data_IF_709941455902
#
_entry.id   IF_709941455902
#
_cell.length_a   1.000
_cell.length_b   1.000
_cell.length_c   1.000
_cell.angle_alpha   90.00
_cell.angle_beta   90.00
_cell.angle_gamma   90.00
#
_symmetry.space_group_name_H-M   'P 1'
#
loop_
_entity.id
_entity.type
_entity.pdbx_description
1 polymer ?
#
# COMPACT_ATOMS: atom_id res chain seq x y z
N UNK A 1 -1.88 8.36 -36.65
CA UNK A 1 -2.61 9.10 -35.48
C UNK A 1 -2.04 7.23 -34.47
N UNK A 2 -1.97 7.75 -33.48
CA UNK A 2 -1.66 6.29 -32.11
C UNK A 2 -2.84 5.91 -31.56
N UNK A 3 -2.90 4.63 -31.95
CA UNK A 3 -4.24 4.14 -31.13
C UNK A 3 -4.13 4.28 -29.58
N UNK A 4 -6.04 4.52 -29.52
CA UNK A 4 -5.80 4.88 -28.30
C UNK A 4 -5.45 3.51 -27.36
N UNK A 5 -4.75 3.26 -26.28
CA UNK A 5 -4.57 2.20 -25.13
C UNK A 5 -5.84 1.89 -24.85
N UNK A 6 -6.40 0.87 -25.27
CA UNK A 6 -7.74 0.03 -24.95
C UNK A 6 -7.24 0.39 -23.46
N UNK A 7 -7.96 0.78 -22.63
CA UNK A 7 -7.96 0.53 -21.19
C UNK A 7 -8.78 -0.82 -21.28
N UNK A 8 -7.60 -2.03 -21.24
CA UNK A 8 -8.14 -3.52 -20.90
C UNK A 8 -8.90 -3.47 -19.76
N UNK A 9 -10.03 -4.54 -20.20
CA UNK A 9 -11.14 -3.59 -18.91
C UNK A 9 -10.24 -5.01 -18.01
N UNK A 10 -9.84 -4.55 -16.85
CA UNK A 10 -9.44 -5.28 -15.96
C UNK A 10 -10.30 -6.59 -15.65
N UNK A 11 -9.97 -7.69 -16.25
CA UNK A 11 -11.03 -8.86 -15.93
C UNK A 11 -11.12 -9.15 -14.48
N UNK A 12 -12.06 -8.73 -14.30
CA UNK A 12 -12.63 -9.14 -12.69
C UNK A 12 -12.81 -10.90 -12.44
N UNK A 13 -11.54 -11.37 -13.15
CA UNK A 13 -11.67 -13.04 -12.90
C UNK A 13 -10.80 -13.34 -12.27
N UNK A 14 -10.20 -14.55 -11.52
CA UNK A 14 -9.42 -14.98 -10.37
C UNK A 14 -9.33 -13.80 -9.16
N UNK A 15 -9.71 -14.16 -8.17
CA UNK A 15 -9.59 -12.96 -6.97
C UNK A 15 -9.28 -11.75 -6.27
N UNK A 16 -9.69 -10.44 -5.87
CA UNK A 16 -9.61 -10.02 -5.16
C UNK A 16 -7.96 -9.53 -5.14
N UNK A 17 -7.28 -8.45 -5.91
CA UNK A 17 -6.11 -8.50 -5.54
C UNK A 17 -4.84 -8.61 -4.42
N UNK A 18 -4.13 -9.24 -4.02
CA UNK A 18 -4.01 -9.38 -2.69
C UNK A 18 -2.58 -8.13 -2.36
N UNK A 19 -2.63 -7.64 -1.30
CA UNK A 19 -2.26 -6.05 -1.07
C UNK A 19 -1.44 -6.65 0.09
N UNK A 20 -0.25 -6.01 0.30
CA UNK A 20 0.51 -6.15 1.48
C UNK A 20 0.86 -4.25 1.72
N UNK A 21 1.05 -4.02 3.16
CA UNK A 21 1.74 -2.49 3.13
C UNK A 21 3.33 -3.12 3.68
N UNK A 22 4.14 -2.23 3.66
CA UNK A 22 5.51 -2.36 4.16
C UNK A 22 6.06 -1.12 4.60
N UNK A 23 6.66 -1.25 5.52
CA UNK A 23 7.25 0.26 6.44
C UNK A 23 8.66 -0.12 6.83
N UNK A 24 8.84 0.81 6.47
CA UNK A 24 10.45 1.21 7.05
C UNK A 24 11.09 2.36 7.29
N UNK A 25 12.18 2.49 8.18
CA UNK A 25 12.74 3.72 9.04
C UNK A 25 13.40 4.93 8.44
N UNK A 26 13.64 4.61 7.01
CA UNK A 26 14.09 5.61 6.12
C UNK A 26 13.24 6.85 6.01
N UNK A 27 13.47 8.10 6.55
CA UNK A 27 13.04 9.13 6.37
C UNK A 27 13.83 9.64 5.41
N UNK A 28 12.52 10.57 4.12
CA UNK A 28 13.20 11.09 3.27
C UNK A 28 13.24 13.02 3.55
N UNK A 29 12.46 13.12 4.65
CA UNK A 29 12.19 14.18 5.61
C UNK A 29 12.67 14.40 6.44
N UNK A 30 13.56 15.46 7.07
CA UNK A 30 14.35 15.28 8.60
C UNK A 30 13.13 15.97 9.54
N UNK A 31 12.33 16.01 9.45
CA UNK A 31 10.82 16.47 10.44
C UNK A 31 10.43 14.81 10.78
N UNK A 32 10.15 13.89 9.79
CA UNK A 32 9.65 12.49 9.69
C UNK A 32 10.43 11.94 11.06
N UNK A 33 11.70 12.31 11.47
CA UNK A 33 12.31 11.83 12.47
C UNK A 33 11.78 11.80 13.81
N UNK A 34 10.62 12.38 14.28
CA UNK A 34 9.82 12.69 15.56
C UNK A 34 8.73 11.33 15.40
N UNK A 35 8.72 10.82 14.21
CA UNK A 35 7.82 9.61 14.01
C UNK A 35 8.73 8.45 14.84
N UNK A 36 8.22 7.07 14.91
CA UNK A 36 8.39 6.06 15.64
C UNK A 36 9.61 5.76 15.19
N UNK A 37 10.89 5.12 15.47
CA UNK A 37 11.90 4.70 14.69
C UNK A 37 11.12 3.09 14.24
N UNK A 38 11.51 3.03 12.90
CA UNK A 38 11.32 2.07 11.99
C UNK A 38 9.88 2.40 11.09
N UNK A 39 8.72 3.36 11.66
CA UNK A 39 7.96 3.63 10.97
C UNK A 39 8.06 4.86 10.08
N UNK A 40 8.83 5.80 9.48
CA UNK A 40 8.40 6.25 8.80
C UNK A 40 8.06 6.81 7.40
N UNK A 41 8.30 5.44 6.82
CA UNK A 41 7.55 5.25 5.39
C UNK A 41 6.87 4.37 5.41
N UNK A 42 5.68 4.38 4.22
CA UNK A 42 5.15 3.10 4.18
C UNK A 42 4.71 2.52 2.55
N UNK A 43 4.73 1.53 1.71
CA UNK A 43 4.53 1.71 0.59
C UNK A 43 3.57 0.29 -0.11
N UNK A 44 3.00 -0.04 -0.52
CA UNK A 44 1.90 -1.39 -1.55
C UNK A 44 2.50 -1.76 -2.33
N UNK A 45 2.73 -3.25 -1.96
CA UNK A 45 2.81 -4.54 -2.47
C UNK A 45 1.41 -4.91 -3.22
N UNK A 46 0.93 -5.19 -4.19
CA UNK A 46 -0.07 -5.67 -4.47
C UNK A 46 0.40 -6.78 -5.48
N UNK A 47 -0.64 -7.92 -5.58
CA UNK A 47 -0.27 -9.06 -6.53
C UNK A 47 -1.55 -9.24 -7.11
N UNK A 48 -1.79 -9.61 -8.40
CA UNK A 48 -2.66 -9.72 -9.26
C UNK A 48 -3.36 -11.26 -9.66
N UNK A 49 -2.08 -11.55 -9.20
CA UNK A 49 -2.37 -13.60 -9.42
C UNK A 49 -1.22 -13.83 -10.47
N UNK A 50 -0.57 -12.65 -11.13
CA UNK A 50 0.50 -13.31 -12.21
C UNK A 50 1.48 -12.20 -12.10
N UNK A 51 1.75 -10.44 -11.77
CA UNK A 51 2.10 -9.81 -10.95
C UNK A 51 2.53 -9.29 -10.15
N UNK A 52 3.85 -8.61 -9.37
CA UNK A 52 3.91 -8.11 -8.19
C UNK A 52 3.89 -6.56 -9.05
N UNK A 53 3.13 -5.78 -8.20
CA UNK A 53 3.12 -4.46 -8.47
C UNK A 53 3.56 -3.44 -6.75
N UNK A 54 4.38 -2.76 -7.01
CA UNK A 54 4.78 -1.74 -6.06
C UNK A 54 3.88 -0.35 -6.24
N UNK A 55 3.62 0.02 -5.17
CA UNK A 55 3.18 1.48 -5.25
C UNK A 55 3.73 2.30 -4.07
N UNK A 56 4.67 2.86 -4.38
CA UNK A 56 5.65 3.89 -3.78
C UNK A 56 5.27 4.96 -3.64
N UNK A 57 4.54 5.81 -2.54
CA UNK A 57 3.97 7.37 -2.64
C UNK A 57 5.09 8.27 -1.67
N UNK A 58 5.94 8.40 -2.85
CA UNK A 58 7.26 9.72 -2.31
C UNK A 58 6.77 10.66 -2.21
N UNK A 59 7.42 11.80 -1.03
CA UNK A 59 7.22 13.28 -0.82
C UNK A 59 7.43 13.60 -2.31
N UNK A 60 8.11 13.88 -3.05
CA UNK A 60 8.17 14.49 -4.78
C UNK A 60 6.93 13.91 -5.77
N UNK A 61 6.85 12.78 -5.67
CA UNK A 61 6.42 11.98 -6.95
C UNK A 61 5.87 10.11 -6.13
N UNK A 62 4.61 9.32 -6.87
CA UNK A 62 4.17 8.45 -6.75
C UNK A 62 5.04 7.47 -7.85
N UNK A 63 5.78 6.87 -7.20
CA UNK A 63 6.01 5.43 -7.79
C UNK A 63 5.15 4.46 -8.19
N UNK A 64 5.22 3.85 -9.51
CA UNK A 64 4.36 2.99 -9.42
C UNK A 64 5.01 1.54 -10.70
N UNK A 65 5.59 0.85 -10.15
CA UNK A 65 6.50 -0.73 -10.44
C UNK A 65 5.90 -1.68 -10.33
N UNK A 66 5.65 -2.28 -11.77
CA UNK A 66 5.43 -3.93 -12.27
C UNK A 66 7.02 -4.20 -11.86
N UNK A 67 7.18 -5.67 -11.27
CA UNK A 67 7.68 -5.99 -11.01
C UNK A 67 8.19 -7.06 -12.09
N UNK A 68 9.46 -7.56 -12.60
CA UNK A 68 9.80 -8.79 -13.29
C UNK A 68 10.54 -9.94 -12.13
N UNK A 69 9.29 -10.48 -11.50
CA UNK A 69 10.00 -11.11 -10.37
C UNK A 69 8.56 -12.77 -11.06
N UNK A 70 8.83 -13.87 -10.40
CA UNK A 70 7.96 -14.66 -10.54
C UNK A 70 6.63 -14.38 -9.71
N UNK A 71 5.68 -15.01 -10.42
CA UNK A 71 4.23 -14.74 -9.82
C UNK A 71 4.13 -15.41 -8.43
N UNK A 72 5.10 -16.82 -7.94
CA UNK A 72 5.25 -17.51 -6.86
C UNK A 72 6.06 -16.90 -5.99
N UNK A 73 6.75 -15.98 -6.39
CA UNK A 73 8.14 -15.06 -5.32
C UNK A 73 7.19 -14.70 -4.32
N UNK A 74 7.79 -15.15 -2.79
CA UNK A 74 6.77 -14.39 -1.68
C UNK A 74 8.05 -12.96 -1.32
N UNK A 75 7.24 -12.14 -2.59
CA UNK A 75 7.79 -10.51 -2.04
C UNK A 75 7.64 -10.26 -0.58
N UNK A 76 6.51 -10.24 0.07
CA UNK A 76 6.04 -9.86 1.06
C UNK A 76 7.67 -10.40 2.37
N UNK A 77 7.46 -12.14 2.04
CA UNK A 77 8.67 -12.31 2.90
C UNK A 77 10.07 -12.06 3.07
N UNK A 78 10.28 -11.28 1.75
CA UNK A 78 11.81 -11.17 1.29
C UNK A 78 11.75 -9.69 2.32
N UNK A 79 10.47 -9.01 1.52
CA UNK A 79 11.23 -7.56 2.49
C UNK A 79 10.91 -7.88 4.30
N UNK A 80 10.21 -8.57 4.52
CA UNK A 80 10.29 -9.30 5.99
C UNK A 80 11.67 -9.53 6.48
N UNK A 81 12.58 -10.66 5.37
CA UNK A 81 13.57 -10.95 5.65
C UNK A 81 14.78 -10.30 5.63
N UNK A 82 14.53 -8.58 5.29
CA UNK A 82 15.11 -7.60 5.56
C UNK A 82 15.25 -6.59 6.77
N UNK A 83 14.04 -7.20 7.30
CA UNK A 83 14.26 -6.49 8.10
C UNK A 83 13.00 -4.86 8.93
N UNK A 84 12.03 -5.18 7.72
CA UNK A 84 10.87 -4.42 7.22
C UNK A 84 9.97 -4.74 7.78
N UNK A 85 9.16 -4.24 8.26
CA UNK A 85 7.87 -4.76 9.00
C UNK A 85 6.82 -4.82 7.29
N UNK A 86 6.20 -5.96 7.59
CA UNK A 86 4.99 -5.95 6.33
C UNK A 86 3.43 -6.70 6.99
N UNK A 87 2.73 -5.90 6.85
CA UNK A 87 0.84 -6.48 7.26
C UNK A 87 0.16 -6.85 6.30
N UNK A 88 -0.57 -7.84 5.92
CA UNK A 88 -1.29 -7.72 5.11
C UNK A 88 -2.38 -6.80 5.41
N UNK A 89 -2.95 -6.32 3.96
CA UNK A 89 -4.22 -5.54 4.06
C UNK A 89 -5.27 -5.82 3.33
N UNK A 90 -6.48 -5.66 3.51
CA UNK A 90 -8.03 -6.23 2.67
C UNK A 90 -8.11 -4.48 1.99
N UNK A 91 -8.71 -4.96 0.78
CA UNK A 91 -9.07 -3.92 -0.24
C UNK A 91 -10.31 -3.44 -0.07
N UNK A 92 -11.23 -2.89 -0.02
CA UNK A 92 -12.44 -2.34 -0.26
C UNK A 92 -12.68 -1.54 -1.23
N UNK A 93 -13.29 -2.34 -2.64
CA UNK A 93 -13.54 -1.60 -3.72
C UNK A 93 -15.00 -1.53 -3.85
N UNK A 94 -16.10 -1.48 -2.97
CA UNK A 94 -17.32 -0.81 -2.84
C UNK A 94 -17.68 0.02 -2.24
N UNK A 95 -16.79 0.62 -1.92
CA UNK A 95 -16.63 2.66 -1.07
C UNK A 95 -18.24 3.31 -2.59
N UNK A 96 -19.07 4.03 -1.31
CA UNK A 96 -19.91 5.20 -2.15
C UNK A 96 -19.66 6.40 -1.95
N UNK A 97 -18.99 6.37 -0.67
CA UNK A 97 -18.42 7.65 -0.18
C UNK A 97 -17.26 8.36 -0.65
N UNK A 98 -16.61 9.38 -0.39
CA UNK A 98 -15.49 9.67 -1.32
C UNK A 98 -14.50 9.50 0.09
N UNK A 99 -13.36 9.87 -0.21
CA UNK A 99 -11.98 9.92 0.57
C UNK A 99 -12.12 11.00 1.55
N UNK A 100 -12.36 11.17 3.05
CA UNK A 100 -12.07 12.51 3.48
C UNK A 100 -10.87 13.40 2.63
N UNK A 101 -10.98 14.78 3.13
CA UNK A 101 -9.88 15.41 2.73
C UNK A 101 -9.18 15.33 3.74
N UNK A 102 -7.58 15.13 3.29
CA UNK A 102 -6.57 15.06 3.46
C UNK A 102 -4.92 15.43 2.71
N UNK A 103 -4.17 15.76 3.72
CA UNK A 103 -2.76 15.85 2.93
C UNK A 103 -2.31 14.98 2.12
N UNK A 104 -1.85 14.73 1.20
CA UNK A 104 -0.95 13.76 0.61
C UNK A 104 -0.02 13.48 0.97
N UNK A 105 -0.28 11.89 1.61
CA UNK A 105 0.79 11.74 2.57
C UNK A 105 0.99 10.19 2.01
N UNK A 106 2.11 9.87 2.44
CA UNK A 106 2.13 7.96 1.99
C UNK A 106 0.94 6.98 2.60
N UNK A 107 1.08 7.48 4.03
CA UNK A 107 -0.20 6.95 4.45
C UNK A 107 -1.52 7.34 4.14
N UNK A 108 -1.83 8.15 3.62
CA UNK A 108 -2.87 8.82 3.15
C UNK A 108 -3.33 8.24 1.63
N UNK A 109 -2.12 8.03 0.82
CA UNK A 109 -1.90 7.22 -0.52
C UNK A 109 -2.49 5.83 -0.38
N UNK A 110 -1.80 5.48 0.95
CA UNK A 110 -1.75 3.84 1.04
C UNK A 110 -3.55 3.85 1.44
N UNK A 111 -4.04 4.39 2.00
CA UNK A 111 -5.05 3.96 2.95
C UNK A 111 -6.62 4.17 1.55
N UNK A 112 -6.35 5.55 0.36
CA UNK A 112 -7.04 5.37 -0.55
C UNK A 112 -6.68 3.84 -1.56
N UNK A 113 -5.37 4.15 -1.84
CA UNK A 113 -5.01 2.55 -2.52
C UNK A 113 -6.31 1.30 -1.61
N UNK A 114 -6.34 1.06 -0.25
CA UNK A 114 -6.91 0.16 0.13
C UNK A 114 -8.43 0.36 -0.04
N UNK A 115 -9.12 1.58 -0.09
CA UNK A 115 -10.26 1.69 0.50
C UNK A 115 -10.34 2.32 1.66
N UNK A 116 -9.76 2.16 2.33
CA UNK A 116 -9.31 2.40 4.10
C UNK A 116 -9.83 3.81 4.88
N UNK A 117 -11.32 3.91 5.01
CA UNK A 117 -11.41 5.27 6.03
C UNK A 117 -11.20 5.90 7.06
N UNK A 118 -9.86 5.71 7.45
CA UNK A 118 -9.40 6.25 8.77
C UNK A 118 -8.77 7.26 9.09
N UNK A 119 -9.85 8.51 9.49
CA UNK A 119 -8.79 10.05 9.81
C UNK A 119 -7.73 9.90 10.61
N UNK A 120 -8.17 8.88 11.95
CA UNK A 120 -7.18 9.54 12.90
C UNK A 120 -5.88 8.48 12.45
N UNK A 121 -5.75 7.96 11.28
CA UNK A 121 -4.78 7.25 11.13
C UNK A 121 -3.29 7.89 10.12
N UNK A 122 -2.83 8.79 10.73
CA UNK A 122 -2.00 10.04 10.20
C UNK A 122 -0.48 9.39 10.06
N UNK A 123 0.21 8.11 10.80
CA UNK A 123 1.87 7.93 10.93
C UNK A 123 1.52 6.24 10.58
N UNK A 124 2.50 6.25 9.87
CA UNK A 124 2.99 4.55 9.25
C UNK A 124 3.00 3.85 10.52
N UNK A 125 3.34 3.70 11.72
CA UNK A 125 2.98 3.37 12.88
C UNK A 125 1.41 3.24 13.56
N UNK A 126 0.72 4.22 13.28
CA UNK A 126 -0.71 4.07 13.32
C UNK A 126 -1.38 3.19 12.23
N UNK A 127 -0.95 2.99 11.08
CA UNK A 127 -1.51 2.32 10.16
C UNK A 127 -1.29 0.85 10.68
N UNK A 128 -0.35 1.01 10.67
CA UNK A 128 0.56 -0.49 10.88
C UNK A 128 0.00 -1.00 12.24
N UNK A 129 -0.60 -0.55 13.51
CA UNK A 129 -1.18 -1.03 14.27
C UNK A 129 -2.54 -0.85 14.21
N UNK A 130 -3.14 -0.85 12.89
CA UNK A 130 -4.78 -0.99 12.41
C UNK A 130 -4.62 -1.64 11.87
N UNK A 131 -3.54 -1.72 10.84
CA UNK A 131 -3.71 -3.03 9.94
C UNK A 131 -3.05 -5.02 10.59
N UNK A 132 -2.47 -4.67 11.61
CA UNK A 132 -2.45 -5.74 12.45
C UNK A 132 -2.95 -6.15 14.10
N UNK A 133 -4.22 -5.36 13.90
CA UNK A 133 -5.10 -5.69 15.02
C UNK A 133 -6.19 -6.74 14.71
N UNK A 134 -6.48 -7.74 14.88
CA UNK A 134 -7.17 -8.50 14.73
C UNK A 134 -8.65 -8.27 14.12
N UNK A 135 -8.83 -8.59 13.27
CA UNK A 135 -10.77 -8.17 13.02
C UNK A 135 -10.95 -8.90 14.60
N UNK A 136 -11.68 -7.51 15.55
CA UNK A 136 -12.87 -8.51 16.16
C UNK A 136 -14.00 -9.34 15.39
N UNK A 137 -14.61 -10.34 15.88
CA UNK A 137 -15.16 -11.08 15.35
C UNK A 137 -16.15 -10.81 15.31
N UNK A 138 -17.10 -10.24 14.38
CA UNK A 138 -18.40 -9.72 13.98
C UNK A 138 -19.26 -10.66 12.86
#
# INVERSE_FOLDING_TARGET
>A
MPQPCRAGACQAGAGAPRVWVVFRGEAELWWLRLLKPGFRHCFALLHDGRHWVIVDPLSPFTDVSVLDLPAAFDLPGWYHGIGMAVAPAPVRRGLTRPAPWAPFTCVEAVKRLLGLHAPGVLTPWQLYRRLTRPAAAS
#
